data_IF_803438876239
#
_entry.id   IF_803438876239
#
_cell.length_a   1.000
_cell.length_b   1.000
_cell.length_c   1.000
_cell.angle_alpha   90.00
_cell.angle_beta   90.00
_cell.angle_gamma   90.00
#
_symmetry.space_group_name_H-M   'P 1'
#
loop_
_entity.id
_entity.type
_entity.pdbx_description
1 polymer ?
#
# COMPACT_ATOMS: atom_id res chain seq x y z
N UNK A 1 14.47 -6.38 -9.15
CA UNK A 1 13.32 -5.38 -9.28
C UNK A 1 15.00 -4.50 -8.11
N UNK A 2 15.21 -2.87 -8.47
CA UNK A 2 16.39 -2.03 -7.48
C UNK A 2 15.91 -2.29 -6.38
N UNK A 3 16.48 -2.30 -5.10
CA UNK A 3 15.96 -2.10 -4.05
C UNK A 3 16.85 -0.62 -3.12
N UNK A 4 15.91 -0.61 -2.05
CA UNK A 4 16.83 0.46 -1.28
C UNK A 4 16.01 0.87 0.43
N UNK A 5 17.63 0.67 1.04
CA UNK A 5 17.36 0.57 2.32
C UNK A 5 16.61 2.67 2.94
N UNK A 6 15.11 1.90 3.28
CA UNK A 6 14.68 3.32 3.93
C UNK A 6 14.58 3.86 5.60
N UNK A 7 15.70 4.64 5.84
CA UNK A 7 15.54 4.69 7.30
C UNK A 7 14.37 5.66 7.60
N UNK A 8 13.94 5.28 8.79
CA UNK A 8 12.67 6.02 9.71
C UNK A 8 13.46 6.03 10.95
N UNK A 9 13.96 7.32 11.29
CA UNK A 9 14.40 8.08 12.23
C UNK A 9 13.44 7.99 13.43
N UNK A 10 12.26 7.81 13.20
CA UNK A 10 10.85 8.25 13.92
C UNK A 10 10.16 7.38 14.29
N UNK A 11 10.57 5.78 14.09
CA UNK A 11 9.65 4.79 14.48
C UNK A 11 10.63 4.23 15.53
N UNK A 12 9.21 3.56 16.37
CA UNK A 12 10.38 2.77 17.55
C UNK A 12 10.74 1.14 16.97
N UNK A 13 9.89 0.85 16.71
CA UNK A 13 9.93 -1.13 15.90
C UNK A 13 10.23 -1.18 14.72
N UNK A 14 10.31 -0.18 13.69
CA UNK A 14 10.71 -0.78 12.49
C UNK A 14 11.46 0.51 12.18
N UNK A 15 12.61 0.39 12.37
CA UNK A 15 13.64 1.46 11.95
C UNK A 15 14.22 1.70 10.73
N UNK A 16 14.14 0.84 10.01
CA UNK A 16 14.42 0.36 8.29
C UNK A 16 13.49 -0.33 7.77
N UNK A 17 12.73 0.26 6.61
CA UNK A 17 11.98 -0.34 5.57
C UNK A 17 13.11 -0.49 4.53
N UNK A 18 12.77 -1.68 3.42
CA UNK A 18 13.24 -1.89 2.28
C UNK A 18 12.19 -1.51 1.39
N UNK A 19 12.53 -0.56 0.32
CA UNK A 19 11.20 0.25 -0.82
C UNK A 19 12.19 -0.65 -2.12
N UNK A 20 11.23 -1.26 -2.75
CA UNK A 20 11.69 -1.65 -4.14
C UNK A 20 11.14 -0.72 -5.17
N UNK A 21 12.10 -0.75 -5.84
CA UNK A 21 11.49 0.20 -7.29
C UNK A 21 10.66 -0.70 -8.56
N UNK A 22 9.61 -0.98 -8.32
CA UNK A 22 8.47 -1.48 -9.53
C UNK A 22 8.27 -0.85 -10.39
N UNK A 23 9.04 0.70 -10.56
CA UNK A 23 8.92 1.52 -11.95
C UNK A 23 9.72 1.35 -13.01
N UNK A 24 11.22 0.76 -12.48
CA UNK A 24 12.43 0.33 -12.94
C UNK A 24 11.99 -0.65 -14.30
N UNK A 25 12.85 -0.01 -15.54
CA UNK A 25 12.57 -1.32 -16.26
C UNK A 25 14.26 -0.73 -17.38
N UNK A 26 14.64 -2.15 -18.12
CA UNK A 26 15.64 -1.93 -18.52
C UNK A 26 15.43 -1.21 -20.42
N UNK A 27 16.24 -1.47 -21.34
CA UNK A 27 15.90 -0.66 -22.50
C UNK A 27 14.89 -1.43 -23.43
N UNK A 28 13.60 -0.78 -23.48
CA UNK A 28 12.45 -1.25 -24.32
C UNK A 28 12.04 -1.98 -24.02
N UNK A 29 12.02 -2.20 -22.03
CA UNK A 29 11.00 -3.30 -21.52
C UNK A 29 10.38 -2.95 -20.87
N UNK A 30 9.13 -3.31 -20.31
CA UNK A 30 7.87 -2.80 -19.53
C UNK A 30 8.22 -3.07 -18.08
N UNK A 31 8.13 -1.79 -17.15
CA UNK A 31 8.38 -2.13 -15.82
C UNK A 31 7.36 -2.92 -14.73
N UNK A 32 7.36 -3.65 -14.05
CA UNK A 32 5.95 -4.13 -13.17
C UNK A 32 5.20 -3.52 -12.59
N UNK A 33 5.25 -2.04 -12.23
CA UNK A 33 3.79 -1.71 -12.24
C UNK A 33 3.20 -1.22 -14.20
N UNK A 34 3.57 -1.20 -14.97
CA UNK A 34 3.39 -1.35 -16.33
C UNK A 34 2.79 -2.61 -16.75
N UNK A 35 2.98 -3.37 -16.19
CA UNK A 35 2.62 -5.02 -16.17
C UNK A 35 1.17 -5.38 -15.35
N UNK A 36 1.90 -4.59 -13.76
CA UNK A 36 0.25 -4.74 -13.31
C UNK A 36 -0.80 -3.63 -13.53
N UNK A 37 -0.70 -3.01 -14.35
CA UNK A 37 -1.57 -1.86 -14.54
C UNK A 37 -3.02 -2.40 -14.81
N UNK A 38 -3.96 -2.57 -13.85
CA UNK A 38 -5.52 -3.02 -13.88
C UNK A 38 -5.80 -1.89 -14.68
N UNK A 39 -6.99 -2.29 -15.75
CA UNK A 39 -7.90 -1.59 -16.01
C UNK A 39 -8.81 -1.77 -14.79
N UNK A 40 -9.35 -2.07 -13.88
CA UNK A 40 -10.51 -2.37 -12.99
C UNK A 40 -10.34 -1.09 -12.10
N UNK A 41 -11.63 -0.89 -11.99
CA UNK A 41 -11.83 0.16 -10.94
C UNK A 41 -11.05 0.29 -9.44
N UNK A 42 -10.12 0.61 -8.78
CA UNK A 42 -10.04 1.18 -6.98
C UNK A 42 -10.86 0.31 -6.13
N UNK A 43 -10.37 -0.80 -5.72
CA UNK A 43 -11.48 -1.38 -4.94
C UNK A 43 -11.17 -0.55 -3.62
N UNK A 44 -11.06 0.87 -3.56
CA UNK A 44 -10.75 1.44 -2.44
C UNK A 44 -12.13 2.22 -2.23
N UNK A 45 -12.60 1.88 -1.28
CA UNK A 45 -14.12 3.13 -1.17
C UNK A 45 -13.42 4.17 -0.94
N UNK A 46 -14.59 5.03 -1.46
CA UNK A 46 -14.64 6.42 -1.36
C UNK A 46 -14.52 7.68 -0.06
N UNK A 47 -13.15 7.71 0.57
CA UNK A 47 -12.76 7.94 1.87
C UNK A 47 -13.97 8.97 2.27
N UNK A 48 -14.65 9.97 1.55
CA UNK A 48 -15.59 10.84 2.62
C UNK A 48 -16.76 9.63 2.10
N UNK A 49 -17.28 8.67 1.83
CA UNK A 49 -18.52 7.96 1.88
C UNK A 49 -18.28 7.35 3.63
N UNK A 50 -16.74 6.45 3.39
CA UNK A 50 -16.28 5.69 4.40
C UNK A 50 -16.74 6.61 6.08
N UNK A 51 -15.87 7.87 5.60
CA UNK A 51 -16.01 8.73 7.04
C UNK A 51 -17.22 9.07 7.40
N UNK A 52 -18.06 9.81 6.43
CA UNK A 52 -19.19 10.15 6.33
C UNK A 52 -20.04 9.25 7.08
N UNK A 53 -20.37 7.60 6.98
CA UNK A 53 -20.44 6.14 7.35
C UNK A 53 -20.07 6.51 8.95
N UNK A 54 -19.38 6.70 9.06
CA UNK A 54 -18.72 6.50 10.42
C UNK A 54 -18.87 7.52 11.25
N UNK A 55 -18.71 8.98 11.24
CA UNK A 55 -20.18 10.20 11.68
C UNK A 55 -21.03 9.54 11.89
N UNK A 56 -21.79 9.28 11.25
CA UNK A 56 -23.47 8.76 11.38
C UNK A 56 -23.65 7.85 12.40
N UNK A 57 -22.82 7.28 13.47
CA UNK A 57 -23.24 6.40 14.53
C UNK A 57 -22.60 7.29 15.62
N UNK A 58 -23.57 6.50 16.70
CA UNK A 58 -22.78 6.81 18.03
C UNK A 58 -21.63 6.53 18.75
N UNK A 59 -21.78 5.45 18.41
CA UNK A 59 -19.82 4.99 18.82
C UNK A 59 -19.35 3.92 17.69
N UNK A 60 -18.05 4.40 17.61
CA UNK A 60 -17.53 3.87 16.58
C UNK A 60 -16.02 3.07 16.96
N UNK A 61 -15.64 1.80 16.09
CA UNK A 61 -14.16 1.40 16.33
C UNK A 61 -13.05 1.63 15.36
N UNK A 62 -12.24 1.59 15.40
CA UNK A 62 -11.36 1.79 14.80
C UNK A 62 -9.57 0.74 15.08
N UNK A 63 -9.40 0.29 13.89
CA UNK A 63 -7.92 -0.90 14.30
C UNK A 63 -7.34 -1.26 12.98
N UNK A 64 -5.93 -0.39 13.14
CA UNK A 64 -4.97 -0.63 12.29
C UNK A 64 -4.68 -2.52 11.77
N UNK A 65 -4.48 -2.24 10.46
CA UNK A 65 -4.41 -3.90 9.70
C UNK A 65 -2.90 -3.99 9.35
N UNK A 66 -2.50 -4.30 10.94
CA UNK A 66 -0.09 -4.42 11.21
C UNK A 66 -0.21 -5.32 9.92
N UNK A 67 0.81 -4.66 8.93
CA UNK A 67 1.47 -5.59 7.85
C UNK A 67 -0.26 -6.24 6.63
N UNK A 68 -1.04 -4.96 6.44
CA UNK A 68 -1.76 -5.97 5.50
C UNK A 68 -1.33 -6.24 4.40
N UNK A 69 -1.00 -5.90 3.67
CA UNK A 69 -0.71 -6.51 2.29
C UNK A 69 0.31 -7.49 2.68
N UNK A 70 1.25 -8.09 3.31
CA UNK A 70 1.81 -9.58 3.57
C UNK A 70 1.23 -10.40 4.10
N UNK A 71 0.02 -9.82 4.75
CA UNK A 71 -1.22 -11.13 5.27
C UNK A 71 -2.20 -11.78 3.94
N UNK A 72 -1.43 -11.13 2.61
CA UNK A 72 -2.42 -12.12 1.59
C UNK A 72 -1.65 -12.59 0.85
N UNK A 73 -1.79 -13.90 0.44
CA UNK A 73 -0.93 -15.20 -0.47
C UNK A 73 -1.02 -14.36 -1.91
N UNK A 74 -0.20 -14.95 -2.36
CA UNK A 74 0.09 -14.96 -4.09
C UNK A 74 0.70 -15.96 -4.82
N UNK A 75 -0.05 -16.56 -5.80
CA UNK A 75 -0.05 -18.33 -6.38
C UNK A 75 0.40 -17.61 -7.58
#
# INVERSE_FOLDING_TARGET
MPHSAVVKSDRDTTKVGLAYDASSKGKGKRSLNECLMSEEPTLNLKILDVISGFRKQKYAFNKDIERAFLNIGID
#
